data_IF_971089011525
#
_entry.id   IF_971089011525
#
_cell.length_a   1.000
_cell.length_b   1.000
_cell.length_c   1.000
_cell.angle_alpha   90.00
_cell.angle_beta   90.00
_cell.angle_gamma   90.00
#
_symmetry.space_group_name_H-M   'P 1'
#
loop_
_entity.id
_entity.type
_entity.pdbx_description
1 polymer ?
#
# COMPACT_ATOMS: atom_id res chain seq x y z
N UNK A 1 -26.82 8.21 6.22
CA UNK A 1 -25.67 7.92 5.60
C UNK A 1 -24.19 8.54 6.01
N UNK A 2 -23.32 7.35 6.86
CA UNK A 2 -22.14 7.96 7.13
C UNK A 2 -21.56 8.56 6.45
N UNK A 3 -20.88 9.97 6.54
CA UNK A 3 -19.73 10.59 5.92
C UNK A 3 -18.70 9.55 5.82
N UNK A 4 -17.87 8.81 4.79
CA UNK A 4 -16.35 8.11 5.00
C UNK A 4 -15.77 9.13 5.16
N UNK A 5 -15.95 9.44 6.64
CA UNK A 5 -14.42 10.40 6.83
C UNK A 5 -12.83 9.54 6.82
N UNK A 6 -12.27 9.97 5.80
CA UNK A 6 -10.95 9.88 5.77
C UNK A 6 -10.31 9.84 7.13
N UNK A 7 -10.30 8.65 7.66
CA UNK A 7 -9.50 8.45 8.86
C UNK A 7 -8.23 9.35 9.06
N UNK A 8 -7.79 10.36 10.33
CA UNK A 8 -6.63 11.08 10.24
C UNK A 8 -5.56 10.54 10.05
N UNK A 9 -5.78 9.41 10.18
CA UNK A 9 -4.61 7.78 10.60
C UNK A 9 -3.62 7.98 8.92
N UNK A 10 -4.57 8.11 7.86
CA UNK A 10 -3.84 8.42 6.37
C UNK A 10 -2.79 9.01 6.24
N UNK A 11 -1.64 8.64 6.02
CA UNK A 11 -0.55 9.30 5.56
C UNK A 11 -1.20 10.19 4.32
N UNK A 12 -0.17 11.14 4.49
CA UNK A 12 -0.86 12.17 2.62
C UNK A 12 -0.75 11.78 1.23
N UNK A 13 0.42 10.72 1.75
CA UNK A 13 0.09 10.08 0.23
C UNK A 13 -0.20 8.90 -0.04
N UNK A 14 -1.16 8.39 1.29
CA UNK A 14 -2.32 6.99 0.86
C UNK A 14 -3.53 7.64 0.75
N UNK A 15 -4.01 8.96 0.95
CA UNK A 15 -5.25 9.84 0.66
C UNK A 15 -5.69 9.84 -0.20
N UNK A 16 -4.83 10.54 -1.29
CA UNK A 16 -5.26 10.73 -2.97
C UNK A 16 -5.72 9.29 -3.71
N UNK A 17 -5.06 8.09 -2.79
CA UNK A 17 -5.18 6.83 -3.42
C UNK A 17 -6.32 6.68 -2.87
N UNK A 18 -6.56 6.32 -1.38
CA UNK A 18 -7.61 5.70 -1.26
C UNK A 18 -9.37 6.50 -1.67
N UNK A 19 -8.57 7.91 -2.13
CA UNK A 19 -10.48 8.74 -2.76
C UNK A 19 -10.16 7.89 -3.87
N UNK A 20 -9.33 7.69 -4.83
CA UNK A 20 -9.71 7.23 -6.27
C UNK A 20 -10.12 5.66 -6.28
N UNK A 21 -9.67 4.82 -5.03
CA UNK A 21 -9.61 3.53 -4.44
C UNK A 21 -11.73 3.43 -4.99
N UNK A 22 -11.65 4.36 -4.05
CA UNK A 22 -13.01 4.24 -3.47
C UNK A 22 -14.19 4.72 -4.58
N UNK A 23 -13.71 5.77 -5.60
CA UNK A 23 -14.57 5.43 -6.84
C UNK A 23 -14.40 4.21 -8.27
N UNK A 24 -13.70 3.55 -7.62
CA UNK A 24 -12.82 2.58 -8.13
C UNK A 24 -14.14 1.02 -8.00
N UNK A 25 -14.43 1.12 -6.90
CA UNK A 25 -14.98 -0.05 -6.14
C UNK A 25 -14.41 -0.92 -5.20
N UNK A 26 -13.36 0.00 -5.01
CA UNK A 26 -12.60 -0.22 -3.60
C UNK A 26 -13.21 -0.25 -2.05
N UNK A 27 -13.30 -0.74 -1.09
CA UNK A 27 -13.40 -0.31 0.09
C UNK A 27 -12.83 -0.43 1.21
N UNK A 28 -12.58 0.76 2.12
CA UNK A 28 -11.50 0.62 3.68
C UNK A 28 -11.72 -0.49 4.28
N UNK A 29 -10.61 -1.00 4.81
CA UNK A 29 -10.72 -2.01 5.94
C UNK A 29 -11.23 -1.39 7.07
N UNK A 30 -11.47 -1.70 7.92
CA UNK A 30 -11.92 -0.85 8.85
C UNK A 30 -10.83 -0.25 9.82
N UNK A 31 -11.50 0.75 10.33
CA UNK A 31 -10.94 1.68 11.22
C UNK A 31 -9.44 1.25 12.27
N UNK A 32 -8.45 1.93 11.73
CA UNK A 32 -7.16 1.55 12.83
C UNK A 32 -7.31 2.62 14.04
N UNK A 33 -6.95 2.27 15.17
CA UNK A 33 -7.24 2.96 16.29
C UNK A 33 -6.22 2.74 17.44
N UNK A 34 -5.12 1.65 17.04
CA UNK A 34 -3.94 1.49 18.16
C UNK A 34 -2.98 1.08 16.93
N UNK A 35 -1.35 1.18 17.81
CA UNK A 35 -0.34 0.79 17.28
C UNK A 35 -0.51 -0.53 16.21
N UNK A 36 -0.94 -1.23 17.23
CA UNK A 36 -1.08 -2.75 17.21
C UNK A 36 -2.08 -3.44 16.32
N UNK A 37 -3.06 -2.78 15.46
CA UNK A 37 -3.78 -2.79 14.64
C UNK A 37 -4.01 -2.37 13.32
N UNK A 38 -2.27 -1.40 12.99
CA UNK A 38 -1.54 -0.73 11.85
C UNK A 38 -1.44 -2.07 10.98
N UNK A 39 -2.29 -1.74 9.95
CA UNK A 39 -2.13 -1.94 8.20
C UNK A 39 -1.84 -1.08 7.29
N UNK A 40 -0.63 -1.26 7.25
CA UNK A 40 0.36 -0.33 6.36
C UNK A 40 -0.02 1.06 6.20
N UNK A 41 0.46 1.69 5.34
CA UNK A 41 -0.19 3.33 4.92
C UNK A 41 -1.42 2.98 4.21
N UNK A 42 -1.83 2.20 3.63
CA UNK A 42 -3.32 2.12 2.98
C UNK A 42 -4.09 0.51 3.06
N UNK A 43 -5.13 0.17 3.71
CA UNK A 43 -5.84 -0.80 3.59
C UNK A 43 -7.23 -1.18 3.44
N UNK A 44 -7.05 -1.67 2.28
CA UNK A 44 -8.69 -1.64 1.21
C UNK A 44 -9.17 -3.36 0.99
N UNK A 45 -10.39 -2.93 0.99
CA UNK A 45 -10.92 -4.90 -0.11
C UNK A 45 -11.13 -4.45 -1.35
N UNK A 46 -11.57 -5.57 -1.86
CA UNK A 46 -12.25 -5.82 -3.22
C UNK A 46 -12.20 -6.77 -3.23
N UNK A 47 -13.58 -7.14 -3.77
CA UNK A 47 -14.42 -8.23 -3.48
C UNK A 47 -14.06 -8.87 -2.06
N UNK A 48 -13.66 -10.35 -2.23
CA UNK A 48 -13.32 -11.35 -0.72
C UNK A 48 -12.12 -11.27 -0.56
N UNK A 49 -11.59 -10.11 -0.92
CA UNK A 49 -9.16 -10.20 -0.81
C UNK A 49 -9.37 -8.67 -0.05
N UNK A 50 -8.69 -9.11 1.17
CA UNK A 50 -7.76 -7.44 1.55
C UNK A 50 -6.42 -7.44 0.93
N UNK A 51 -6.44 -5.91 1.07
CA UNK A 51 -5.04 -5.51 0.43
C UNK A 51 -4.75 -5.02 1.50
N UNK A 52 -3.30 -5.05 1.74
CA UNK A 52 -2.25 -3.87 2.63
C UNK A 52 -1.12 -3.16 1.51
N UNK A 53 -1.47 -2.07 1.64
CA UNK A 53 -0.46 -0.60 1.04
C UNK A 53 0.48 -0.65 1.31
N UNK A 54 1.45 -0.52 1.25
CA UNK A 54 2.93 0.49 1.89
C UNK A 54 3.26 1.14 0.65
N UNK A 55 3.43 2.68 0.95
CA UNK A 55 3.49 3.80 0.03
C UNK A 55 5.05 4.70 0.28
N UNK A 56 6.39 4.50 -0.22
CA UNK A 56 7.08 5.41 -0.47
C UNK A 56 7.86 5.83 -1.73
N UNK A 57 7.49 7.36 -1.22
CA UNK A 57 7.95 8.51 -1.91
C UNK A 57 9.41 8.67 -1.46
N UNK A 58 9.88 8.54 -0.40
CA UNK A 58 11.33 8.84 0.20
C UNK A 58 12.65 8.40 -0.30
N UNK A 59 13.24 9.82 -1.03
CA UNK A 59 14.42 9.06 -1.59
C UNK A 59 15.72 8.33 -0.58
N UNK A 60 15.76 8.25 0.43
CA UNK A 60 16.63 8.08 1.56
C UNK A 60 16.84 7.04 2.23
N UNK A 61 17.93 6.75 1.73
CA UNK A 61 18.47 4.74 2.01
C UNK A 61 17.56 4.74 3.73
N UNK A 62 17.30 5.18 4.68
CA UNK A 62 17.25 5.42 6.06
C UNK A 62 15.32 4.93 5.69
N UNK A 63 14.72 5.59 4.91
CA UNK A 63 13.33 5.67 4.70
C UNK A 63 13.15 4.50 4.00
N UNK A 64 14.05 4.01 2.71
CA UNK A 64 13.64 3.03 1.78
C UNK A 64 13.82 1.61 2.70
N UNK A 65 14.93 1.42 4.04
CA UNK A 65 14.85 0.29 4.39
C UNK A 65 13.90 0.19 5.94
N UNK A 66 13.16 1.22 6.09
CA UNK A 66 11.92 1.27 6.96
C UNK A 66 10.97 0.67 6.26
N UNK A 67 10.76 0.98 5.19
CA UNK A 67 10.00 0.82 4.41
C UNK A 67 9.34 -0.81 3.81
N UNK A 68 10.82 -0.95 3.69
CA UNK A 68 11.24 -2.97 2.96
C UNK A 68 10.72 -3.28 4.74
N UNK A 69 11.43 -2.82 5.50
CA UNK A 69 11.48 -3.91 6.75
C UNK A 69 9.42 -3.55 7.71
N UNK A 70 8.75 -2.55 7.07
CA UNK A 70 7.49 -2.66 7.77
C UNK A 70 6.81 -3.55 6.09
N UNK A 71 7.08 -3.36 4.94
CA UNK A 71 6.17 -4.50 4.20
C UNK A 71 6.73 -6.03 4.91
N UNK A 72 7.38 -6.35 5.13
CA UNK A 72 8.14 -7.44 5.75
C UNK A 72 6.80 -7.92 7.25
N UNK A 73 6.96 -7.06 8.34
CA UNK A 73 6.39 -7.23 9.53
C UNK A 73 4.56 -7.17 8.86
N UNK A 74 4.08 -6.18 8.21
CA UNK A 74 2.96 -6.07 7.72
C UNK A 74 2.36 -7.88 6.91
N UNK A 75 3.29 -8.48 6.11
CA UNK A 75 3.32 -9.37 5.50
C UNK A 75 2.93 -10.80 6.50
N UNK A 76 4.11 -10.67 7.65
CA UNK A 76 3.83 -11.39 8.76
C UNK A 76 2.38 -11.53 9.39
N UNK A 77 1.83 -10.35 9.99
CA UNK A 77 0.81 -9.95 10.93
C UNK A 77 -0.23 -10.63 10.10
N UNK A 78 -0.18 -10.21 8.91
CA UNK A 78 -1.64 -10.31 7.85
C UNK A 78 -1.25 -11.23 6.64
N UNK A 79 -1.19 -12.37 7.28
CA UNK A 79 -1.09 -13.33 5.84
C UNK A 79 -1.70 -14.04 4.72
N UNK A 80 -2.55 -13.71 4.91
CA UNK A 80 -3.86 -13.93 4.10
C UNK A 80 -4.38 -12.66 3.15
N UNK A 81 -3.32 -11.56 3.07
CA UNK A 81 -4.00 -10.63 2.66
C UNK A 81 -2.49 -10.44 1.50
N UNK A 82 -3.22 -9.49 0.49
CA UNK A 82 -2.43 -9.09 -0.84
C UNK A 82 -2.07 -8.33 -0.47
N UNK A 83 -0.40 -7.91 -0.16
CA UNK A 83 0.51 -7.07 0.14
C UNK A 83 1.07 -6.19 -1.55
N UNK A 84 1.11 -4.89 -1.35
CA UNK A 84 1.86 -4.25 -2.16
C UNK A 84 2.84 -3.02 -1.61
N UNK A 85 3.58 -2.79 -2.09
CA UNK A 85 4.30 -1.82 -2.32
C UNK A 85 4.62 -0.86 -3.11
N UNK A 86 4.01 0.58 -3.28
CA UNK A 86 4.08 1.11 -3.85
C UNK A 86 5.01 2.33 -4.12
N UNK A 87 5.93 2.48 -5.22
CA UNK A 87 7.28 3.24 -4.86
C UNK A 87 7.91 3.55 -6.28
N UNK A 88 9.16 4.54 -6.40
CA UNK A 88 9.64 5.05 -7.11
C UNK A 88 10.83 3.79 -7.62
N UNK A 89 11.38 3.59 -8.59
CA UNK A 89 11.63 2.44 -9.29
C UNK A 89 13.34 2.38 -8.80
N UNK A 90 14.25 3.63 -8.71
CA UNK A 90 15.39 3.84 -8.36
C UNK A 90 15.37 3.69 -6.56
N UNK A 91 14.28 3.20 -5.80
CA UNK A 91 14.38 2.93 -4.30
C UNK A 91 14.93 1.61 -4.37
N UNK A 92 14.30 1.01 -5.51
CA UNK A 92 14.76 -0.21 -4.99
C UNK A 92 15.82 -1.00 -5.49
N UNK A 93 16.47 -2.07 -4.88
CA UNK A 93 17.38 -2.42 -4.71
C UNK A 93 17.79 -3.97 -5.27
N UNK A 94 18.31 -4.45 -6.03
CA UNK A 94 18.13 -6.57 -6.09
C UNK A 94 18.27 -7.12 -5.00
N UNK A 95 18.41 -6.82 -4.02
CA UNK A 95 18.35 -7.29 -2.18
C UNK A 95 16.89 -7.36 -2.04
N UNK A 96 16.34 -6.03 -2.57
CA UNK A 96 15.19 -5.84 -1.77
C UNK A 96 14.33 -6.83 -2.70
N UNK A 97 13.94 -6.51 -4.27
CA UNK A 97 13.85 -7.32 -5.10
C UNK A 97 13.62 -9.10 -5.28
N UNK A 98 14.63 -9.28 -4.48
CA UNK A 98 14.89 -10.69 -4.31
C UNK A 98 13.89 -11.07 -3.18
N UNK A 99 14.18 -10.28 -1.95
CA UNK A 99 13.21 -10.41 -0.86
C UNK A 99 11.82 -10.37 -1.37
N UNK A 100 11.37 -9.24 -1.64
CA UNK A 100 9.95 -9.53 -2.18
C UNK A 100 9.19 -10.14 -3.16
N UNK A 101 9.76 -10.80 -3.60
CA UNK A 101 9.96 -11.89 -4.55
C UNK A 101 9.43 -13.25 -3.74
N UNK A 102 10.64 -13.43 -3.04
CA UNK A 102 10.40 -14.61 -1.75
C UNK A 102 9.14 -14.77 -1.05
N UNK A 103 9.03 -13.24 -0.59
CA UNK A 103 7.66 -13.21 0.63
C UNK A 103 5.98 -12.75 -0.48
N UNK A 104 6.46 -12.94 -1.97
CA UNK A 104 5.01 -12.67 -2.46
C UNK A 104 4.76 -11.48 -2.01
N UNK A 105 5.36 -10.49 -2.18
CA UNK A 105 5.03 -8.63 -2.32
C UNK A 105 4.80 -8.62 -3.24
N UNK A 106 4.18 -7.64 -3.80
CA UNK A 106 4.03 -7.41 -4.87
C UNK A 106 4.22 -5.82 -5.57
N UNK A 107 4.78 -5.04 -6.44
CA UNK A 107 5.59 -4.31 -6.57
C UNK A 107 4.67 -3.17 -7.77
N UNK A 108 4.60 -2.02 -7.47
CA UNK A 108 3.94 -1.00 -8.39
C UNK A 108 5.20 0.20 -8.30
N UNK A 109 5.41 0.47 -9.49
CA UNK A 109 6.72 1.15 -9.88
C UNK A 109 6.15 2.44 -10.00
N UNK A 110 6.03 4.13 -9.52
CA UNK A 110 5.49 5.11 -10.29
C UNK A 110 6.34 6.08 -9.90
N UNK A 111 6.47 6.93 -10.60
CA UNK A 111 7.41 8.33 -10.20
C UNK A 111 6.47 9.62 -9.29
N UNK A 112 4.92 9.14 -8.75
CA UNK A 112 4.07 9.83 -8.52
C UNK A 112 4.16 11.27 -8.83
N UNK A 113 4.13 11.34 -10.12
CA UNK A 113 3.34 12.33 -10.83
C UNK A 113 2.24 12.44 -11.12
N UNK A 114 0.97 13.47 -11.36
CA UNK A 114 -0.01 13.69 -11.53
C UNK A 114 -0.78 12.86 -12.10
N UNK A 115 -2.01 12.48 -10.88
CA UNK A 115 -2.51 11.33 -11.19
C UNK A 115 -1.90 9.55 -11.25
N UNK A 116 -1.01 9.70 -10.38
CA UNK A 116 -0.30 8.23 -10.45
C UNK A 116 -1.39 7.18 -9.15
N UNK A 117 -2.28 7.58 -8.60
CA UNK A 117 -3.36 6.82 -8.50
C UNK A 117 -3.86 5.92 -9.25
N UNK A 118 -3.91 6.71 -10.56
CA UNK A 118 -5.11 5.96 -11.27
C UNK A 118 -4.38 4.41 -12.11
N UNK A 119 -3.02 4.79 -12.27
CA UNK A 119 -1.96 3.84 -12.64
C UNK A 119 -2.13 2.57 -11.55
N UNK A 120 -1.72 3.35 -10.10
CA UNK A 120 -1.92 1.85 -9.25
C UNK A 120 -3.11 1.50 -8.82
N UNK A 121 -4.29 2.05 -9.25
CA UNK A 121 -5.19 1.28 -8.96
C UNK A 121 -5.78 0.72 -10.33
N UNK A 122 -5.34 0.32 -11.53
CA UNK A 122 -5.05 -0.40 -12.57
C UNK A 122 -4.40 -1.29 -12.44
N UNK A 123 -3.52 -1.42 -11.77
CA UNK A 123 -2.52 -2.37 -11.53
C UNK A 123 -3.07 -3.94 -10.54
N UNK A 124 -3.18 -2.64 -9.22
CA UNK A 124 -4.22 -3.59 -8.19
C UNK A 124 -5.56 -4.41 -8.80
N UNK A 125 -6.17 -3.63 -9.56
CA UNK A 125 -7.22 -4.74 -10.46
C UNK A 125 -6.28 -5.91 -11.10
N UNK A 126 -5.79 -5.32 -12.19
CA UNK A 126 -5.12 -6.61 -12.54
C UNK A 126 -4.67 -7.84 -11.65
N UNK A 127 -4.24 -7.71 -10.56
CA UNK A 127 -3.68 -8.89 -9.97
C UNK A 127 -4.79 -9.75 -9.93
N UNK A 128 -6.80 -9.53 -9.87
CA UNK A 128 -7.44 -9.92 -9.37
C UNK A 128 -8.28 -10.61 -11.16
#
# INVERSE_FOLDING_TARGET
MLSKKFDSIYDADAKPLAKEALKKGFSLDRYRSTPNNHKGDLSLNFGNQNIIIEITQMPTRHGQCFKIGQCFIQKNLWPNSRHFLVCKKKLLRKSSLDAFKKLKINIINTEFENNWQIKVIKELKKSF
#
